data_IF_056873002315
#
_entry.id   IF_056873002315
#
_cell.length_a   1.000
_cell.length_b   1.000
_cell.length_c   1.000
_cell.angle_alpha   90.00
_cell.angle_beta   90.00
_cell.angle_gamma   90.00
#
_symmetry.space_group_name_H-M   'P 1'
#
loop_
_entity.id
_entity.type
_entity.pdbx_description
1 polymer ?
#
# COMPACT_ATOMS: atom_id res chain seq x y z
N UNK A 1 3.77 14.18 1.13
CA UNK A 1 4.95 14.68 1.27
C UNK A 1 5.46 16.11 2.15
N UNK A 2 6.73 15.93 2.06
CA UNK A 2 7.44 17.11 3.51
C UNK A 2 6.95 18.69 2.75
N UNK A 3 7.20 18.71 0.95
CA UNK A 3 6.77 19.96 0.54
C UNK A 3 5.56 20.51 0.67
N UNK A 4 4.44 19.87 0.54
CA UNK A 4 2.74 20.01 1.14
C UNK A 4 2.61 20.07 2.30
N UNK A 5 3.27 19.38 3.30
CA UNK A 5 3.05 19.83 4.58
C UNK A 5 3.04 21.03 5.22
N UNK A 6 3.90 22.00 4.59
CA UNK A 6 4.34 22.96 5.88
C UNK A 6 3.37 23.91 6.19
N UNK A 7 2.09 23.90 5.21
CA UNK A 7 1.09 24.34 5.65
C UNK A 7 -0.64 23.88 5.53
N UNK A 8 -0.63 22.85 5.76
CA UNK A 8 -1.83 21.67 5.72
C UNK A 8 -1.82 20.72 6.52
N UNK A 9 -1.01 19.98 7.07
CA UNK A 9 -1.13 19.13 7.36
C UNK A 9 0.15 19.34 8.96
N UNK A 10 -0.31 18.77 10.16
CA UNK A 10 0.14 18.50 11.60
C UNK A 10 1.73 17.46 11.16
N UNK A 11 2.28 17.49 9.99
CA UNK A 11 3.17 16.17 9.96
C UNK A 11 4.31 16.34 11.17
N UNK A 12 4.58 15.75 12.21
CA UNK A 12 6.26 15.73 12.45
C UNK A 12 7.13 15.56 11.76
N UNK A 13 8.04 16.52 11.41
CA UNK A 13 9.05 16.54 10.13
C UNK A 13 10.23 15.57 11.11
N UNK A 14 9.88 15.57 12.51
CA UNK A 14 11.14 14.85 13.00
C UNK A 14 11.63 13.25 12.83
N UNK A 15 9.74 12.81 12.46
CA UNK A 15 9.79 11.22 12.36
C UNK A 15 9.47 10.75 10.48
N UNK A 16 10.39 11.61 9.94
CA UNK A 16 10.13 11.37 8.92
C UNK A 16 11.09 10.69 7.92
N UNK A 17 11.01 9.53 7.47
CA UNK A 17 12.07 8.55 7.15
C UNK A 17 11.47 8.02 5.71
N UNK A 18 12.05 9.10 4.67
CA UNK A 18 11.62 8.53 3.04
C UNK A 18 11.70 6.97 3.09
N UNK A 19 12.75 6.29 3.23
CA UNK A 19 13.59 4.67 3.00
C UNK A 19 11.85 4.16 3.22
N UNK A 20 11.60 4.20 4.88
CA UNK A 20 10.28 3.59 5.10
C UNK A 20 8.57 3.90 4.55
N UNK A 21 8.88 5.31 4.54
CA UNK A 21 7.61 5.37 3.15
C UNK A 21 7.62 4.61 1.91
N UNK A 22 8.67 4.59 1.20
CA UNK A 22 8.92 4.00 -0.01
C UNK A 22 8.37 2.32 0.24
N UNK A 23 9.35 2.08 1.46
CA UNK A 23 8.99 0.62 1.51
C UNK A 23 7.46 0.08 1.84
N UNK A 24 6.93 1.01 2.93
CA UNK A 24 5.45 0.94 2.99
C UNK A 24 4.96 0.90 1.82
N UNK A 25 5.02 2.38 0.99
CA UNK A 25 4.35 2.26 -0.21
C UNK A 25 4.41 0.69 -1.74
N UNK A 26 5.45 0.79 -1.59
CA UNK A 26 5.72 -0.42 -2.52
C UNK A 26 5.53 -1.60 -1.88
N UNK A 27 5.55 -2.12 -0.90
CA UNK A 27 4.99 -3.23 0.10
C UNK A 27 3.61 -3.18 0.07
N UNK A 28 3.17 -2.19 0.10
CA UNK A 28 1.72 -2.33 0.06
C UNK A 28 1.13 -2.78 -1.65
N UNK A 29 2.00 -2.03 -2.75
CA UNK A 29 1.61 -2.54 -4.23
C UNK A 29 1.79 -3.76 -4.24
N UNK A 30 2.65 -4.90 -3.67
CA UNK A 30 3.50 -6.30 -4.21
C UNK A 30 2.07 -7.08 -3.57
N UNK A 31 1.79 -6.54 -2.22
CA UNK A 31 0.77 -7.21 -1.06
C UNK A 31 -0.59 -7.26 -1.67
N UNK A 32 -0.85 -6.26 -2.57
CA UNK A 32 -2.22 -5.93 -3.34
C UNK A 32 -2.31 -6.85 -4.42
N UNK A 33 -0.60 -7.05 -5.53
CA UNK A 33 -0.64 -7.20 -6.57
C UNK A 33 -0.99 -9.02 -6.68
N UNK A 34 -0.07 -9.52 -5.52
CA UNK A 34 0.40 -11.16 -5.21
C UNK A 34 -1.65 -11.88 -4.81
N UNK A 35 -2.05 -10.63 -3.72
CA UNK A 35 -3.56 -10.88 -3.32
C UNK A 35 -4.35 -11.57 -4.42
N UNK A 36 -4.28 -10.00 -5.61
CA UNK A 36 -5.02 -9.65 -6.45
C UNK A 36 -5.14 -11.05 -7.77
N UNK A 37 -3.96 -11.17 -7.81
CA UNK A 37 -3.32 -12.50 -9.21
C UNK A 37 -4.15 -13.98 -8.17
N UNK A 38 -3.41 -13.85 -6.90
CA UNK A 38 -3.81 -15.54 -6.17
C UNK A 38 -5.05 -15.63 -6.69
N UNK A 39 -5.85 -14.72 -5.91
CA UNK A 39 -7.49 -14.27 -6.26
C UNK A 39 -8.12 -14.83 -7.94
N UNK A 40 -7.53 -13.73 -8.34
CA UNK A 40 -7.92 -14.07 -10.00
C UNK A 40 -7.71 -15.36 -10.35
N UNK A 41 -6.83 -15.88 -10.46
CA UNK A 41 -6.25 -17.47 -10.67
C UNK A 41 -6.98 -18.55 -10.21
N UNK A 42 -7.46 -17.84 -9.04
CA UNK A 42 -8.12 -18.91 -8.31
C UNK A 42 -9.86 -19.17 -9.12
N UNK A 43 -10.66 -17.72 -9.53
CA UNK A 43 -11.63 -17.40 -10.34
C UNK A 43 -11.25 -17.11 -11.69
N UNK A 44 -10.39 -18.21 -12.29
CA UNK A 44 -10.24 -18.70 -14.10
C UNK A 44 -10.00 -17.48 -14.82
N UNK A 45 -8.68 -16.47 -13.82
CA UNK A 45 -8.88 -15.18 -14.40
C UNK A 45 -7.37 -15.55 -15.58
N UNK A 46 -7.28 -14.76 -16.32
CA UNK A 46 -6.18 -15.07 -17.74
C UNK A 46 -4.99 -14.04 -17.15
N UNK A 47 -4.89 -13.42 -16.68
CA UNK A 47 -3.72 -12.05 -16.13
C UNK A 47 -2.68 -12.86 -15.70
N UNK A 48 -1.58 -12.44 -15.95
CA UNK A 48 -0.41 -12.97 -15.47
C UNK A 48 0.35 -11.96 -13.88
N UNK A 49 0.56 -12.50 -13.26
CA UNK A 49 1.08 -11.42 -12.14
C UNK A 49 2.15 -10.39 -12.37
N UNK A 50 2.90 -10.71 -13.74
CA UNK A 50 3.56 -9.43 -13.98
C UNK A 50 2.64 -8.42 -14.55
N UNK A 51 1.34 -8.78 -15.79
CA UNK A 51 0.24 -7.92 -16.05
C UNK A 51 -0.45 -7.11 -14.73
N UNK A 52 -0.89 -7.68 -14.02
CA UNK A 52 -1.10 -7.74 -12.56
C UNK A 52 -0.21 -6.08 -12.20
N UNK A 53 1.08 -6.44 -11.88
CA UNK A 53 1.86 -5.73 -11.16
C UNK A 53 1.99 -4.38 -12.41
N UNK A 54 1.70 -4.46 -13.48
CA UNK A 54 2.01 -3.28 -14.42
C UNK A 54 1.13 -2.62 -14.15
N UNK A 55 -0.52 -3.50 -14.09
CA UNK A 55 -1.57 -2.50 -14.30
C UNK A 55 -1.93 -1.56 -12.65
N UNK A 56 -1.43 -2.58 -11.95
CA UNK A 56 -1.70 -2.04 -10.29
C UNK A 56 -0.57 -0.62 -10.27
N UNK A 57 0.72 -0.69 -11.14
CA UNK A 57 1.87 0.58 -10.86
C UNK A 57 1.52 1.58 -11.77
N UNK A 58 0.80 1.13 -12.98
CA UNK A 58 0.32 2.30 -13.93
C UNK A 58 -1.03 3.29 -13.12
N UNK A 59 -1.97 2.69 -12.43
CA UNK A 59 -2.97 2.72 -11.85
C UNK A 59 -2.58 4.07 -11.18
N UNK A 60 -1.68 3.81 -10.18
CA UNK A 60 -1.10 4.72 -9.33
C UNK A 60 -0.28 6.25 -10.02
N UNK A 61 -0.76 6.34 -11.62
CA UNK A 61 0.04 7.68 -12.33
C UNK A 61 -0.31 8.93 -11.70
N UNK A 62 -1.81 8.97 -11.88
CA UNK A 62 -2.63 10.53 -11.64
C UNK A 62 -2.31 10.84 -10.07
N UNK A 63 -1.73 9.83 -9.46
CA UNK A 63 -1.70 9.99 -7.47
C UNK A 63 -0.34 10.43 -7.72
N UNK A 64 0.34 10.26 -8.55
CA UNK A 64 2.24 11.11 -8.59
C UNK A 64 2.33 12.46 -9.21
N UNK A 65 1.36 12.36 -10.45
CA UNK A 65 0.43 13.56 -10.88
C UNK A 65 0.19 14.90 -10.34
N UNK A 66 -0.79 14.28 -9.46
CA UNK A 66 -1.11 15.13 -8.09
C UNK A 66 -0.18 16.03 -7.45
N UNK A 67 0.72 14.42 -6.79
CA UNK A 67 1.89 15.14 -5.68
C UNK A 67 2.67 16.03 -6.63
N UNK A 68 3.33 16.09 -7.90
CA UNK A 68 4.01 17.35 -8.46
C UNK A 68 3.55 18.54 -8.44
N UNK A 69 1.89 18.77 -8.77
CA UNK A 69 1.26 19.36 -9.12
C UNK A 69 0.86 20.59 -7.79
N UNK A 70 0.68 19.57 -6.93
CA UNK A 70 0.06 20.14 -5.57
C UNK A 70 1.62 20.81 -4.86
N UNK A 71 2.62 20.29 -5.06
CA UNK A 71 3.87 21.29 -4.58
C UNK A 71 3.87 22.89 -4.97
N UNK A 72 3.59 22.97 -6.10
CA UNK A 72 3.56 24.50 -6.83
C UNK A 72 1.82 25.39 -5.79
N UNK A 73 1.30 24.65 -6.38
CA UNK A 73 -0.06 25.02 -5.71
C UNK A 73 -0.34 25.59 -4.68
N UNK A 74 0.43 24.59 -3.73
CA UNK A 74 0.17 25.14 -2.37
C UNK A 74 0.98 26.20 -1.84
N UNK A 75 1.74 27.17 -3.12
CA UNK A 75 2.63 28.34 -2.78
C UNK A 75 1.77 29.29 -3.18
N UNK A 76 0.82 29.08 -4.03
CA UNK A 76 0.30 30.07 -4.76
C UNK A 76 -1.37 30.49 -4.10
N UNK A 77 -1.80 29.09 -3.82
CA UNK A 77 -2.84 28.92 -3.04
C UNK A 77 -3.00 29.48 -1.98
N UNK A 78 -3.43 30.60 -1.82
CA UNK A 78 -4.24 30.95 -0.12
C UNK A 78 -4.49 29.98 0.67
N UNK A 79 -5.00 30.22 1.76
CA UNK A 79 -5.72 29.45 2.97
C UNK A 79 -6.98 29.08 2.80
N UNK A 80 -7.82 29.67 1.64
CA UNK A 80 -8.97 29.18 1.03
C UNK A 80 -8.86 27.95 0.05
N UNK A 81 -7.61 27.24 -0.35
CA UNK A 81 -7.41 26.76 -1.69
C UNK A 81 -7.02 25.49 -0.72
N UNK A 82 -7.27 25.33 0.59
CA UNK A 82 -7.24 23.66 1.13
C UNK A 82 -8.33 22.71 0.49
N UNK A 83 -9.69 23.21 0.17
CA UNK A 83 -11.04 22.74 -0.73
C UNK A 83 -10.39 22.19 -1.84
N UNK A 84 -9.91 22.82 -2.80
CA UNK A 84 -8.80 22.66 -3.85
C UNK A 84 -8.05 21.59 -3.98
N UNK A 85 -7.43 21.84 -3.64
CA UNK A 85 -6.11 20.26 -2.86
C UNK A 85 -6.76 19.32 -2.57
N UNK A 86 -7.47 19.36 -1.40
CA UNK A 86 -8.18 18.62 -1.33
C UNK A 86 -9.45 17.56 -2.25
N UNK A 87 -9.76 18.31 -3.04
CA UNK A 87 -10.92 18.35 -4.17
C UNK A 87 -9.61 17.57 -5.38
N UNK A 88 -9.21 18.06 -5.64
CA UNK A 88 -7.47 17.52 -6.70
C UNK A 88 -7.24 15.79 -6.37
N UNK A 89 -7.02 16.01 -4.58
CA UNK A 89 -6.48 14.68 -4.57
C UNK A 89 -7.88 13.78 -4.28
N UNK A 90 -9.07 14.11 -4.46
CA UNK A 90 -9.79 13.50 -4.58
C UNK A 90 -10.03 12.48 -5.71
N UNK A 91 -9.70 13.88 -6.70
CA UNK A 91 -10.13 13.48 -8.14
C UNK A 91 -8.95 12.21 -8.37
N UNK A 92 -7.46 12.95 -7.93
CA UNK A 92 -6.80 11.53 -8.32
C UNK A 92 -6.99 10.47 -7.58
N UNK A 93 -7.99 10.57 -6.79
CA UNK A 93 -8.06 8.73 -6.70
C UNK A 93 -9.01 8.13 -7.10
N UNK A 94 -9.83 8.44 -7.38
CA UNK A 94 -11.19 8.11 -8.13
C UNK A 94 -10.51 7.63 -9.60
N UNK A 95 -9.79 8.82 -10.13
CA UNK A 95 -8.82 8.05 -11.33
C UNK A 95 -8.46 7.18 -11.28
N UNK A 96 -7.09 6.72 -10.33
CA UNK A 96 -7.02 5.68 -9.77
C UNK A 96 -7.43 4.46 -9.74
N UNK A 97 -8.27 4.57 -9.30
CA UNK A 97 -9.94 3.78 -9.22
C UNK A 97 -10.45 2.72 -10.23
N UNK A 98 -10.35 3.58 -11.16
CA UNK A 98 -11.01 3.69 -12.23
C UNK A 98 -9.81 3.15 -13.21
N UNK A 99 -8.85 3.40 -13.53
CA UNK A 99 -7.53 3.01 -14.16
C UNK A 99 -6.94 1.68 -13.56
N UNK A 100 -7.01 0.86 -12.34
CA UNK A 100 -7.15 0.03 -11.69
C UNK A 100 -8.19 -0.93 -11.71
N UNK A 101 -9.41 -0.36 -12.30
CA UNK A 101 -10.56 -1.53 -12.55
C UNK A 101 -10.58 -1.85 -13.90
N UNK A 102 -10.79 -0.90 -14.68
CA UNK A 102 -10.40 -0.96 -16.15
C UNK A 102 -8.88 -2.18 -16.33
N UNK A 103 -8.22 -1.56 -15.84
CA UNK A 103 -6.55 -2.58 -16.62
C UNK A 103 -7.17 -3.70 -16.13
N UNK A 104 -7.49 -4.21 -14.60
CA UNK A 104 -7.69 -5.56 -14.18
C UNK A 104 -8.72 -6.04 -14.97
N UNK A 105 -10.12 -5.65 -15.72
CA UNK A 105 -11.05 -6.12 -15.92
C UNK A 105 -10.43 -6.25 -17.21
N UNK A 106 -9.29 -5.73 -17.95
CA UNK A 106 -8.70 -5.77 -19.23
C UNK A 106 -7.97 -7.20 -19.70
N UNK A 107 -7.21 -7.49 -18.43
CA UNK A 107 -6.08 -8.89 -18.18
C UNK A 107 -6.92 -9.88 -18.21
N UNK A 108 -7.81 -9.66 -17.21
CA UNK A 108 -8.44 -11.28 -16.61
C UNK A 108 -10.03 -11.30 -17.58
N UNK A 109 -10.57 -10.28 -18.48
CA UNK A 109 -11.66 -10.56 -19.03
C UNK A 109 -12.71 -10.51 -18.43
N UNK A 110 -13.12 -9.93 -17.08
CA UNK A 110 -13.71 -9.73 -15.69
C UNK A 110 -15.06 -8.69 -16.65
N UNK A 111 -16.30 -9.16 -16.03
CA UNK A 111 -17.15 -8.43 -16.09
C UNK A 111 -17.13 -7.40 -14.85
N UNK A 112 -17.66 -6.04 -14.96
CA UNK A 112 -17.50 -5.31 -13.68
C UNK A 112 -18.14 -5.77 -12.31
N UNK A 113 -19.22 -6.81 -12.43
CA UNK A 113 -19.81 -7.34 -11.34
C UNK A 113 -18.38 -8.28 -10.81
N UNK A 114 -18.09 -9.04 -11.99
CA UNK A 114 -16.89 -10.33 -11.08
C UNK A 114 -15.71 -9.16 -10.77
N UNK A 115 -15.24 -8.39 -11.61
CA UNK A 115 -14.29 -7.60 -10.29
C UNK A 115 -14.75 -7.24 -9.09
N UNK A 116 -15.45 -6.69 -8.90
CA UNK A 116 -16.10 -6.04 -7.64
C UNK A 116 -15.92 -7.49 -6.13
N UNK A 117 -16.13 -8.20 -7.30
CA UNK A 117 -16.52 -9.89 -6.01
C UNK A 117 -14.52 -10.12 -5.67
N UNK A 118 -13.72 -10.32 -6.87
CA UNK A 118 -12.46 -10.57 -6.60
C UNK A 118 -11.86 -9.40 -5.78
N UNK A 119 -12.07 -8.70 -6.01
CA UNK A 119 -11.81 -7.08 -5.37
C UNK A 119 -11.61 -7.70 -3.83
N UNK A 120 -12.93 -7.41 -3.30
CA UNK A 120 -13.79 -8.06 -2.22
C UNK A 120 -12.82 -8.98 -1.33
N UNK A 121 -12.97 -10.15 -2.16
CA UNK A 121 -11.89 -11.36 -2.27
C UNK A 121 -10.37 -11.12 -1.72
N UNK A 122 -9.93 -10.33 -2.70
CA UNK A 122 -8.26 -9.88 -2.49
C UNK A 122 -8.29 -9.05 -1.02
N UNK A 123 -9.20 -8.20 -0.76
CA UNK A 123 -8.85 -7.10 0.34
C UNK A 123 -8.93 -8.53 2.10
N UNK A 124 -10.03 -8.87 1.44
CA UNK A 124 -10.29 -10.40 2.91
C UNK A 124 -8.78 -11.17 2.87
N UNK A 125 -7.96 -11.40 1.54
CA UNK A 125 -7.21 -12.38 1.58
C UNK A 125 -5.94 -11.49 2.05
N UNK A 126 -5.64 -10.45 1.86
CA UNK A 126 -4.50 -9.02 2.20
C UNK A 126 -4.43 -9.20 3.71
N UNK A 127 -5.80 -8.97 4.75
CA UNK A 127 -6.24 -8.78 5.93
C UNK A 127 -5.50 -10.31 6.40
N UNK A 128 -6.21 -11.36 6.03
CA UNK A 128 -5.28 -13.02 5.91
C UNK A 128 -4.23 -12.86 6.45
N UNK A 129 -3.19 -12.16 5.38
CA UNK A 129 -1.83 -12.89 4.81
C UNK A 129 -1.25 -11.77 6.02
N UNK A 130 -1.96 -10.10 6.18
CA UNK A 130 -1.23 -9.53 7.23
C UNK A 130 -1.69 -10.22 8.55
N UNK A 131 -2.49 -10.56 9.07
CA UNK A 131 -2.60 -11.46 10.03
C UNK A 131 -1.46 -12.72 10.48
N UNK A 132 -1.37 -13.62 9.34
CA UNK A 132 -0.21 -14.65 9.52
C UNK A 132 1.14 -14.38 9.44
N UNK A 133 1.38 -13.08 8.78
CA UNK A 133 2.86 -12.05 9.21
C UNK A 133 2.57 -11.77 10.42
N UNK A 134 1.65 -11.36 11.15
CA UNK A 134 1.92 -10.70 12.16
C UNK A 134 2.35 -12.18 13.56
N UNK A 135 1.13 -13.10 13.32
CA UNK A 135 1.53 -14.47 13.94
C UNK A 135 2.55 -15.01 14.32
N UNK A 136 3.10 -14.87 12.78
CA UNK A 136 4.67 -15.57 12.44
C UNK A 136 5.59 -14.63 13.33
N UNK A 137 5.41 -13.60 12.49
CA UNK A 137 6.20 -12.53 13.43
C UNK A 137 6.33 -12.58 15.35
N UNK A 138 5.31 -12.94 15.89
CA UNK A 138 5.56 -13.18 17.37
C UNK A 138 5.84 -14.30 17.42
N UNK A 139 5.65 -15.11 16.96
CA UNK A 139 6.06 -16.69 17.47
C UNK A 139 7.63 -16.45 16.96
N UNK A 140 8.42 -16.09 16.23
CA UNK A 140 9.79 -15.92 15.90
C UNK A 140 10.33 -15.27 16.94
N UNK A 141 10.43 -14.22 17.66
CA UNK A 141 9.89 -13.04 18.94
C UNK A 141 10.16 -14.20 19.66
N UNK A 142 8.82 -14.62 20.58
CA UNK A 142 9.74 -15.61 21.27
C UNK A 142 10.56 -16.67 21.27
N UNK A 143 10.46 -17.37 19.78
CA UNK A 143 11.37 -18.04 20.26
C UNK A 143 12.92 -17.06 20.28
N UNK A 144 12.94 -16.41 19.62
CA UNK A 144 14.60 -15.66 19.77
C UNK A 144 15.01 -14.76 21.56
N UNK A 145 13.69 -14.59 22.17
CA UNK A 145 13.26 -14.40 23.75
C UNK A 145 13.74 -15.59 24.25
N UNK A 146 13.30 -17.00 24.08
CA UNK A 146 13.84 -17.83 25.07
C UNK A 146 15.35 -18.05 24.65
N UNK A 147 16.19 -18.23 23.30
CA UNK A 147 17.55 -18.26 23.15
C UNK A 147 18.21 -17.34 24.20
N UNK A 148 17.46 -16.03 24.13
CA UNK A 148 18.29 -14.81 24.47
C UNK A 148 18.53 -15.16 26.45
N UNK A 149 17.60 -15.75 26.38
CA UNK A 149 16.43 -15.93 27.83
C UNK A 149 17.82 -17.13 28.51
N UNK A 150 18.34 -18.14 27.69
CA UNK A 150 18.23 -19.81 27.86
C UNK A 150 20.22 -18.79 27.83
N UNK A 151 20.89 -18.30 27.37
CA UNK A 151 22.14 -18.02 26.67
C UNK A 151 22.25 -16.76 28.14
N UNK A 152 21.93 -16.57 28.87
CA UNK A 152 21.72 -15.23 29.66
C UNK A 152 22.22 -16.68 30.76
N UNK A 153 21.15 -17.23 31.22
CA UNK A 153 21.18 -17.90 32.35
C UNK A 153 22.49 -18.84 32.35
N UNK A 154 23.13 -19.06 31.32
CA UNK A 154 24.14 -19.88 31.17
C UNK A 154 25.30 -19.66 32.14
N UNK A 155 25.25 -17.87 31.22
CA UNK A 155 26.75 -17.07 31.67
C UNK A 155 26.71 -16.65 33.19
N UNK A 156 25.20 -16.51 33.58
CA UNK A 156 24.82 -16.20 34.89
C UNK A 156 25.29 -17.21 35.95
N UNK A 157 24.88 -18.58 35.65
CA UNK A 157 25.11 -19.62 36.25
C UNK A 157 26.98 -20.27 36.30
N UNK A 158 27.64 -19.56 35.36
CA UNK A 158 29.07 -19.93 35.04
C UNK A 158 29.80 -18.83 36.10
N UNK A 159 29.19 -17.58 36.63
CA UNK A 159 30.18 -16.95 37.58
C UNK A 159 30.25 -17.66 39.13
#
# INVERSE_FOLDING_TARGET
SIWSDFRYTSYNSDNYNSLFQLLQTSGLILVWTVANWGISTLQEGKGRLREVFIVTSYSVLPLILYNIVSIPLTYVVADAGSALISGLHLLALILCGVLLSVGLMKIHDYSFFKLLVTALISVLLIILIIFVVFMVGMLLAQFFGFFVEAATELIRNNK
#
